data_IF_451901560783
#
_entry.id   IF_451901560783
#
_cell.length_a   1.000
_cell.length_b   1.000
_cell.length_c   1.000
_cell.angle_alpha   90.00
_cell.angle_beta   90.00
_cell.angle_gamma   90.00
#
_symmetry.space_group_name_H-M   'P 1'
#
loop_
_entity.id
_entity.type
_entity.pdbx_description
1 polymer ?
#
# COMPACT_ATOMS: atom_id res chain seq x y z
N UNK A 1 18.92 10.21 -14.17
CA UNK A 1 18.26 9.15 -13.18
C UNK A 1 18.30 9.76 -11.76
N UNK A 2 19.55 9.83 -11.00
CA UNK A 2 19.85 10.93 -9.65
C UNK A 2 19.07 11.92 -9.81
N UNK A 3 19.72 13.27 -10.89
CA UNK A 3 19.14 14.48 -11.42
C UNK A 3 17.45 14.67 -11.40
N UNK A 4 16.92 13.75 -11.68
CA UNK A 4 15.48 13.62 -12.18
C UNK A 4 14.88 13.33 -10.47
N UNK A 5 15.14 12.45 -10.12
CA UNK A 5 14.82 12.01 -8.65
C UNK A 5 15.13 13.54 -7.57
N UNK A 6 16.25 14.10 -7.83
CA UNK A 6 16.53 15.66 -7.11
C UNK A 6 15.57 16.47 -7.39
N UNK A 7 14.65 16.55 -8.33
CA UNK A 7 13.65 17.13 -8.96
C UNK A 7 12.49 17.14 -8.58
N UNK A 8 12.54 15.95 -7.90
CA UNK A 8 10.93 15.00 -7.18
C UNK A 8 11.34 15.06 -5.87
N UNK A 9 12.32 15.33 -5.03
CA UNK A 9 12.60 15.32 -3.71
C UNK A 9 11.88 16.65 -2.93
N UNK A 10 12.19 17.80 -3.45
CA UNK A 10 11.24 18.87 -2.80
C UNK A 10 10.16 18.67 -2.93
N UNK A 11 9.61 18.17 -4.31
CA UNK A 11 7.81 18.20 -4.63
C UNK A 11 7.05 17.61 -3.40
N UNK A 12 7.91 16.23 -3.07
CA UNK A 12 7.10 15.09 -1.88
C UNK A 12 7.89 15.84 -0.96
N UNK A 13 8.83 16.19 -0.15
CA UNK A 13 8.93 16.51 0.88
C UNK A 13 7.88 17.51 1.28
N UNK A 14 7.43 18.55 0.13
CA UNK A 14 6.55 19.66 0.42
C UNK A 14 4.96 18.78 0.55
N UNK A 15 4.92 18.26 -0.15
CA UNK A 15 3.87 17.71 -0.07
C UNK A 15 3.72 16.78 1.07
N UNK A 16 4.13 15.95 1.96
CA UNK A 16 4.36 15.15 3.31
C UNK A 16 4.05 16.25 4.33
N UNK A 17 5.50 17.15 4.56
CA UNK A 17 5.30 18.06 5.41
C UNK A 17 3.84 18.79 5.81
N UNK A 18 3.28 19.19 4.84
CA UNK A 18 1.69 19.51 4.92
C UNK A 18 0.62 18.61 4.98
N UNK A 19 0.92 17.17 4.58
CA UNK A 19 0.42 16.40 5.15
C UNK A 19 0.81 16.06 6.62
N UNK A 20 1.64 16.11 6.92
CA UNK A 20 2.33 15.67 8.14
C UNK A 20 1.73 16.30 9.34
N UNK A 21 1.34 18.13 9.06
CA UNK A 21 0.61 18.96 9.57
C UNK A 21 -0.53 19.13 9.49
N UNK A 22 -1.39 18.75 9.00
CA UNK A 22 -3.00 18.50 8.44
C UNK A 22 -3.31 17.18 9.36
N UNK A 23 -2.53 16.27 9.72
CA UNK A 23 -2.72 15.25 10.42
C UNK A 23 -1.72 14.60 12.13
N UNK A 24 -1.77 16.11 12.31
CA UNK A 24 -1.10 16.61 13.39
C UNK A 24 -1.90 15.93 14.75
N UNK A 25 -1.02 14.91 15.63
CA UNK A 25 -1.36 13.77 16.45
C UNK A 25 -1.95 12.83 15.98
N UNK A 26 -2.01 12.16 15.01
CA UNK A 26 -2.40 10.57 13.86
C UNK A 26 -1.42 10.39 13.47
N UNK A 27 -1.80 8.86 13.36
CA UNK A 27 -0.32 8.14 12.42
C UNK A 27 -0.67 8.51 10.99
N UNK A 28 0.12 8.53 10.35
CA UNK A 28 0.28 8.57 8.33
C UNK A 28 0.56 7.80 8.36
N UNK A 29 0.23 6.59 7.73
CA UNK A 29 0.92 5.44 6.77
C UNK A 29 0.59 5.98 5.06
N UNK A 30 2.04 5.99 5.09
CA UNK A 30 2.47 6.20 3.16
C UNK A 30 2.98 5.12 2.75
N UNK A 31 2.29 4.56 1.61
CA UNK A 31 3.00 3.29 0.63
C UNK A 31 4.16 4.15 0.02
N UNK A 32 4.92 3.49 -0.89
CA UNK A 32 6.07 3.24 -1.49
C UNK A 32 5.41 3.07 -2.47
N UNK A 33 6.17 3.59 -4.11
CA UNK A 33 5.92 3.71 -5.09
C UNK A 33 5.46 2.49 -5.66
N UNK A 34 3.99 2.38 -6.10
CA UNK A 34 3.56 1.01 -6.48
C UNK A 34 3.22 1.11 -7.81
N UNK A 35 2.92 2.24 -8.95
CA UNK A 35 2.52 1.71 -10.29
C UNK A 35 3.33 1.31 -11.05
N UNK A 36 3.67 0.98 -12.42
CA UNK A 36 4.60 0.34 -13.21
C UNK A 36 4.56 1.76 -14.09
N UNK A 37 6.38 2.05 -14.70
CA UNK A 37 6.35 3.04 -15.06
C UNK A 37 5.98 3.47 -16.53
N UNK A 38 5.34 2.55 -16.74
CA UNK A 38 4.60 2.37 -18.05
C UNK A 38 3.16 3.48 -18.26
N UNK A 39 2.43 3.95 -17.04
CA UNK A 39 1.66 4.57 -16.84
C UNK A 39 1.54 6.26 -17.26
N UNK A 40 2.86 6.25 -17.06
CA UNK A 40 3.29 7.84 -16.71
C UNK A 40 4.00 8.13 -17.93
N UNK A 41 3.65 7.07 -19.03
CA UNK A 41 4.08 7.54 -20.21
C UNK A 41 3.04 8.12 -21.14
N UNK A 42 3.32 8.92 -21.88
CA UNK A 42 2.25 9.66 -22.53
C UNK A 42 2.27 8.51 -23.98
N UNK A 43 0.50 8.53 -24.29
CA UNK A 43 -0.46 7.44 -25.19
C UNK A 43 -0.29 8.28 -26.36
N UNK A 44 -0.24 7.96 -27.42
CA UNK A 44 -0.59 8.52 -28.74
C UNK A 44 0.76 9.32 -29.36
N UNK A 45 1.16 9.24 -30.87
CA UNK A 45 2.36 10.30 -31.29
C UNK A 45 2.42 11.73 -31.19
N UNK A 46 1.37 12.66 -30.57
CA UNK A 46 1.67 14.03 -29.99
C UNK A 46 2.25 13.74 -29.08
N UNK A 47 1.99 13.28 -27.88
CA UNK A 47 2.29 13.09 -26.77
C UNK A 47 3.85 12.86 -26.40
N UNK A 48 4.45 11.50 -27.62
CA UNK A 48 5.21 10.90 -27.86
C UNK A 48 6.26 11.99 -28.28
N UNK A 49 6.03 12.66 -29.08
CA UNK A 49 6.94 13.98 -29.50
C UNK A 49 7.51 15.15 -28.33
N UNK A 50 5.80 15.43 -27.41
CA UNK A 50 6.07 16.29 -26.45
C UNK A 50 7.03 15.87 -25.35
N UNK A 51 7.53 14.20 -25.41
CA UNK A 51 8.23 13.69 -24.59
C UNK A 51 9.57 14.09 -25.25
N UNK A 52 9.71 13.92 -26.38
CA UNK A 52 10.93 13.86 -27.35
C UNK A 52 11.71 15.11 -26.63
N UNK A 53 10.81 16.14 -27.39
CA UNK A 53 11.44 17.71 -26.96
C UNK A 53 11.73 18.34 -25.51
N UNK A 54 11.06 17.83 -24.48
CA UNK A 54 11.17 17.73 -23.48
C UNK A 54 12.63 17.13 -22.96
N UNK A 55 12.89 15.87 -23.31
CA UNK A 55 14.27 15.22 -22.70
C UNK A 55 15.34 14.89 -23.99
N UNK A 56 14.70 16.31 -24.78
CA UNK A 56 16.72 16.36 -26.23
C UNK A 56 16.89 15.03 -26.49
N UNK A 57 15.89 14.10 -27.06
CA UNK A 57 16.24 12.76 -26.74
C UNK A 57 15.19 12.33 -28.59
N UNK A 58 16.01 12.02 -29.81
CA UNK A 58 15.44 11.26 -30.77
C UNK A 58 14.15 10.45 -30.62
N UNK A 59 12.89 10.98 -31.37
CA UNK A 59 11.88 10.54 -30.99
C UNK A 59 12.00 8.97 -31.09
N UNK A 60 12.73 8.33 -32.23
CA UNK A 60 12.93 6.57 -31.98
C UNK A 60 13.29 6.24 -30.90
N UNK A 61 14.46 6.55 -30.19
CA UNK A 61 15.06 5.95 -28.80
C UNK A 61 13.75 6.19 -27.61
N UNK A 62 12.58 7.41 -27.46
CA UNK A 62 11.84 7.48 -26.79
C UNK A 62 10.69 6.17 -27.15
N UNK A 63 10.23 5.92 -28.71
CA UNK A 63 9.82 4.98 -28.92
C UNK A 63 9.66 3.86 -28.60
N UNK A 64 11.46 3.40 -28.72
CA UNK A 64 11.60 2.26 -28.26
C UNK A 64 11.69 2.04 -27.20
N UNK A 65 12.14 3.05 -26.25
CA UNK A 65 11.92 2.92 -24.28
C UNK A 65 10.44 2.62 -23.91
N UNK A 66 9.18 3.24 -25.11
CA UNK A 66 8.14 3.24 -24.54
C UNK A 66 7.41 1.70 -24.60
N UNK A 67 7.70 1.28 -25.62
CA UNK A 67 7.69 -0.06 -26.12
C UNK A 67 8.31 -0.92 -25.25
N UNK A 68 9.37 -0.78 -24.98
CA UNK A 68 10.42 -1.83 -23.61
C UNK A 68 9.54 -1.83 -22.38
N UNK A 69 9.20 -0.87 -22.10
CA UNK A 69 8.37 -0.82 -20.75
C UNK A 69 7.02 -1.22 -20.50
N UNK A 70 6.61 -1.50 -22.18
CA UNK A 70 4.87 -2.36 -22.07
C UNK A 70 5.02 -3.42 -21.53
N UNK A 71 3.98 -3.77 -20.95
CA UNK A 71 3.93 -5.19 -20.01
C UNK A 71 2.48 -5.80 -20.71
N UNK A 72 2.17 -7.13 -21.03
CA UNK A 72 1.11 -7.63 -21.42
C UNK A 72 0.08 -7.56 -20.25
N UNK A 73 0.56 -7.39 -18.85
CA UNK A 73 -0.24 -7.20 -17.80
C UNK A 73 0.17 -6.90 -16.08
N UNK A 74 -0.23 -5.66 -17.01
CA UNK A 74 0.86 -4.30 -16.02
C UNK A 74 0.35 -4.54 -14.37
N UNK A 75 -0.83 -5.17 -13.97
CA UNK A 75 -1.26 -5.89 -12.51
C UNK A 75 -0.27 -6.81 -12.09
N UNK A 76 0.23 -7.79 -12.67
CA UNK A 76 1.30 -8.54 -12.51
C UNK A 76 3.07 -8.07 -12.68
N UNK A 77 2.79 -6.79 -13.19
CA UNK A 77 4.38 -6.58 -13.65
C UNK A 77 5.32 -6.48 -12.95
N UNK A 78 6.47 -5.34 -13.67
CA UNK A 78 7.36 -4.56 -12.90
C UNK A 78 6.64 -3.06 -12.05
N UNK A 79 6.27 -3.32 -11.03
CA UNK A 79 5.72 -2.67 -10.37
C UNK A 79 6.02 -2.99 -8.43
N UNK A 80 5.52 -2.08 -7.77
CA UNK A 80 5.45 -2.11 -6.29
C UNK A 80 7.19 -2.43 -5.61
N UNK A 81 7.25 -3.44 -4.74
CA UNK A 81 8.55 -3.71 -4.31
C UNK A 81 9.74 -4.11 -5.57
N UNK A 82 9.23 -4.80 -6.31
CA UNK A 82 10.11 -5.23 -7.72
C UNK A 82 10.70 -4.23 -8.44
N UNK A 83 9.94 -2.70 -8.32
CA UNK A 83 10.70 -1.86 -9.10
C UNK A 83 11.10 -1.05 -8.16
N UNK A 84 10.64 -0.98 -6.67
CA UNK A 84 11.86 -0.68 -6.16
C UNK A 84 13.39 -1.68 -5.56
N UNK A 85 13.08 -2.64 -6.17
CA UNK A 85 14.46 -3.29 -5.84
C UNK A 85 15.36 -3.10 -6.89
N UNK A 86 14.49 -3.41 -8.32
CA UNK A 86 15.04 -2.73 -9.86
C UNK A 86 15.99 -1.40 -9.45
N UNK A 87 15.03 -0.82 -9.68
CA UNK A 87 15.47 0.62 -9.61
C UNK A 87 15.33 1.33 -8.29
N UNK A 88 16.05 1.10 -7.03
CA UNK A 88 16.15 1.22 -5.74
C UNK A 88 16.31 2.67 -5.49
N UNK A 89 17.03 3.96 -6.11
CA UNK A 89 16.75 5.16 -6.14
C UNK A 89 15.63 5.75 -5.87
N UNK A 90 14.33 5.39 -6.45
CA UNK A 90 13.30 5.40 -6.15
C UNK A 90 12.97 5.47 -4.84
N UNK A 91 12.75 4.40 -4.05
CA UNK A 91 12.75 4.10 -2.49
C UNK A 91 13.41 5.12 -1.61
N UNK A 92 14.68 4.96 -2.14
CA UNK A 92 15.31 5.65 -1.48
C UNK A 92 15.04 7.32 -1.14
N UNK A 93 14.83 7.95 -2.67
CA UNK A 93 14.39 9.17 -2.26
C UNK A 93 12.90 9.59 -1.57
N UNK A 94 12.32 8.61 -1.72
CA UNK A 94 10.31 8.81 -1.06
C UNK A 94 10.85 8.88 0.09
N UNK A 95 11.94 7.61 1.00
CA UNK A 95 12.43 7.64 2.15
C UNK A 95 12.79 8.93 2.91
N UNK A 96 13.75 9.53 2.01
CA UNK A 96 13.92 10.38 2.55
C UNK A 96 13.21 11.89 2.67
N UNK A 97 12.24 11.69 1.50
CA UNK A 97 11.08 13.10 1.37
C UNK A 97 10.36 12.75 2.40
N UNK A 98 9.99 11.54 3.14
CA UNK A 98 9.44 11.51 4.15
C UNK A 98 9.92 11.72 5.63
N UNK A 99 11.27 11.30 5.70
CA UNK A 99 11.92 11.49 6.89
C UNK A 99 12.34 13.30 6.73
N UNK A 100 12.80 13.74 5.66
CA UNK A 100 13.17 15.85 6.08
C UNK A 100 11.64 15.97 6.33
N UNK A 101 10.66 15.51 5.70
CA UNK A 101 9.09 16.38 5.75
C UNK A 101 8.50 15.90 7.34
N UNK A 102 8.84 15.01 8.14
CA UNK A 102 8.98 14.68 9.59
C UNK A 102 9.63 15.18 10.10
N UNK A 103 11.09 15.86 10.10
CA UNK A 103 11.78 16.84 10.64
C UNK A 103 11.01 17.99 10.85
N UNK A 104 10.86 18.57 9.32
CA UNK A 104 10.35 19.90 9.37
C UNK A 104 8.43 19.87 9.77
N UNK A 105 7.88 18.89 9.92
CA UNK A 105 6.34 18.90 10.40
C UNK A 105 6.17 18.72 11.98
N UNK A 106 7.57 17.80 12.69
CA UNK A 106 7.50 17.68 14.33
C UNK A 106 8.05 18.87 15.22
N UNK A 107 6.74 19.00 15.78
CA UNK A 107 7.19 20.50 17.14
C UNK A 107 7.73 19.70 18.33
N UNK A 108 8.57 20.24 19.15
CA UNK A 108 8.77 19.72 20.42
C UNK A 108 7.28 19.10 21.13
N UNK A 109 6.54 19.77 20.94
CA UNK A 109 4.87 18.99 21.73
C UNK A 109 4.60 18.00 20.84
N UNK A 110 4.73 17.88 19.34
CA UNK A 110 3.94 16.80 19.11
C UNK A 110 5.00 16.05 17.68
N UNK A 111 5.71 15.07 18.25
CA UNK A 111 6.41 14.23 17.35
C UNK A 111 5.21 13.52 16.61
N UNK A 112 5.78 13.92 14.82
CA UNK A 112 5.15 13.01 13.83
C UNK A 112 6.11 11.55 13.76
N UNK A 113 5.20 10.18 13.58
CA UNK A 113 5.87 9.09 13.66
C UNK A 113 5.39 8.75 12.54
N UNK A 114 5.69 8.78 11.37
CA UNK A 114 5.57 8.30 9.87
C UNK A 114 5.28 6.60 9.69
N UNK A 115 4.79 6.15 9.28
CA UNK A 115 4.53 4.42 8.73
C UNK A 115 4.46 4.71 7.58
N UNK A 116 6.11 3.79 6.80
CA UNK A 116 5.99 3.63 5.63
C UNK A 116 5.70 2.24 5.34
N UNK A 117 4.89 1.74 3.82
CA UNK A 117 4.74 0.85 3.86
C UNK A 117 5.09 0.25 2.59
N UNK A 118 5.86 -1.18 2.27
CA UNK A 118 5.91 -1.82 1.36
C UNK A 118 5.03 -2.18 0.22
N UNK A 119 4.63 -1.85 -1.05
CA UNK A 119 3.85 -2.47 -1.59
C UNK A 119 4.08 -3.90 -2.46
N UNK A 120 2.91 -4.86 -2.93
CA UNK A 120 3.09 -5.47 -3.67
C UNK A 120 3.91 -7.15 -3.10
N UNK A 121 4.67 -7.08 -1.89
CA UNK A 121 5.47 -7.97 -1.02
C UNK A 121 4.83 -8.86 -1.50
N UNK A 122 5.53 -10.22 -1.48
CA UNK A 122 5.55 -12.00 -1.86
C UNK A 122 6.59 -12.46 -1.05
N UNK A 123 7.71 -11.81 -0.65
CA UNK A 123 8.80 -12.48 -0.20
C UNK A 123 9.35 -12.08 0.86
N UNK A 124 9.30 -12.59 2.05
CA UNK A 124 10.37 -12.07 2.92
C UNK A 124 11.62 -11.06 2.77
N UNK A 125 12.62 -11.85 2.04
CA UNK A 125 14.06 -11.35 1.70
C UNK A 125 13.59 -9.89 0.65
N UNK A 126 12.92 -9.73 -0.31
CA UNK A 126 12.34 -8.46 -0.26
C UNK A 126 11.98 -7.29 0.88
N UNK A 127 11.08 -7.69 1.69
CA UNK A 127 11.45 -6.53 2.95
C UNK A 127 12.35 -6.39 4.02
N UNK A 128 13.50 -7.29 3.67
CA UNK A 128 14.72 -7.39 4.02
C UNK A 128 15.80 -6.16 3.72
N UNK A 129 15.72 -6.69 2.16
CA UNK A 129 16.67 -5.52 1.33
C UNK A 129 16.18 -4.24 1.93
N UNK A 130 14.64 -3.95 1.24
CA UNK A 130 14.46 -2.74 1.11
C UNK A 130 14.29 -1.90 2.66
N UNK A 131 14.01 -2.91 4.10
CA UNK A 131 14.18 -2.41 5.09
C UNK A 131 15.68 -1.73 5.33
N UNK A 132 16.41 -2.25 4.98
CA UNK A 132 17.87 -2.08 5.03
C UNK A 132 18.51 -0.85 4.34
N UNK A 133 17.74 -0.51 3.21
CA UNK A 133 17.85 0.78 2.69
C UNK A 133 17.00 1.90 3.45
N UNK A 134 15.81 1.70 3.59
CA UNK A 134 15.26 2.64 4.66
C UNK A 134 16.35 3.22 5.55
N UNK A 135 16.36 2.03 6.90
CA UNK A 135 17.27 2.51 7.67
C UNK A 135 18.53 2.92 7.16
N UNK A 136 19.40 2.83 6.12
CA UNK A 136 20.59 3.20 5.64
C UNK A 136 20.38 5.42 5.45
N UNK A 137 18.96 5.23 4.50
CA UNK A 137 18.75 6.63 4.00
C UNK A 137 18.02 7.13 5.52
N UNK A 138 17.43 7.04 6.56
CA UNK A 138 17.07 7.52 7.74
C UNK A 138 18.49 7.92 8.79
N UNK A 139 19.45 6.86 8.57
CA UNK A 139 20.66 7.28 9.51
C UNK A 139 21.39 8.36 8.59
N UNK A 140 21.66 8.55 7.70
CA UNK A 140 21.87 9.32 6.74
C UNK A 140 21.38 11.00 6.91
N UNK A 141 20.09 10.93 6.85
CA UNK A 141 19.48 11.96 7.18
C UNK A 141 19.69 12.69 8.54
N UNK A 142 19.28 11.42 9.61
CA UNK A 142 19.61 12.26 11.13
C UNK A 142 21.47 12.16 10.98
N UNK A 143 22.30 11.79 10.31
CA UNK A 143 23.72 12.83 10.48
C UNK A 143 23.62 14.18 10.50
N UNK A 144 23.14 14.12 8.81
CA UNK A 144 23.11 15.38 7.93
C UNK A 144 22.13 16.39 8.49
N UNK A 145 21.00 16.37 9.20
CA UNK A 145 20.29 16.97 10.00
C UNK A 145 20.42 17.77 11.39
N UNK A 146 21.27 16.20 12.31
CA UNK A 146 21.35 16.69 13.30
C UNK A 146 19.84 16.40 14.10
N UNK A 147 19.10 15.92 13.15
CA UNK A 147 17.56 15.79 14.59
C UNK A 147 17.37 14.12 14.39
N UNK A 148 16.78 13.58 15.70
CA UNK A 148 16.56 12.60 15.65
C UNK A 148 14.85 12.40 15.17
N UNK A 149 14.52 11.25 15.09
CA UNK A 149 13.12 10.76 14.63
C UNK A 149 12.72 9.33 14.74
N UNK A 150 11.35 9.44 14.79
CA UNK A 150 11.10 7.63 14.78
C UNK A 150 10.00 7.33 13.26
N UNK A 151 9.92 6.35 13.07
CA UNK A 151 9.32 5.67 12.35
C UNK A 151 8.97 4.49 12.28
N UNK A 152 7.85 3.98 11.29
CA UNK A 152 6.94 2.37 12.17
C UNK A 152 7.96 2.02 10.47
N UNK A 153 8.08 0.78 10.00
CA UNK A 153 8.31 0.52 8.66
C UNK A 153 6.86 -1.09 8.30
N UNK A 154 6.42 -1.25 7.42
CA UNK A 154 4.99 -2.19 7.30
C UNK A 154 5.22 -2.78 5.74
N UNK A 155 4.20 -3.53 5.45
CA UNK A 155 3.91 -4.30 4.14
C UNK A 155 2.47 -4.59 3.71
N UNK A 156 2.70 -4.42 2.91
CA UNK A 156 0.67 -4.59 2.02
C UNK A 156 0.81 -6.19 2.05
N UNK A 157 0.12 -6.68 2.57
CA UNK A 157 -0.55 -7.90 2.54
C UNK A 157 -1.24 -7.74 1.20
N UNK A 158 -1.02 -7.92 0.12
CA UNK A 158 -2.12 -7.89 -0.92
C UNK A 158 -1.70 -9.37 -2.31
N UNK A 159 -0.70 -9.63 -1.75
CA UNK A 159 -0.30 -10.94 -2.72
C UNK A 159 -0.57 -12.07 -1.36
N UNK A 160 -1.41 -13.44 -2.60
CA UNK A 160 -1.87 -14.38 -1.70
C UNK A 160 -0.55 -15.33 -1.29
N UNK A 161 0.82 -15.21 -1.76
CA UNK A 161 1.88 -15.34 -0.97
C UNK A 161 2.42 -14.72 0.26
N UNK A 162 2.16 -13.63 0.27
CA UNK A 162 2.75 -12.46 1.01
C UNK A 162 1.60 -13.42 2.66
N UNK A 163 0.32 -13.75 2.32
CA UNK A 163 -0.67 -13.87 3.01
C UNK A 163 -0.09 -14.84 3.70
N UNK A 164 -0.13 -16.35 3.01
CA UNK A 164 0.63 -17.46 3.33
C UNK A 164 1.86 -17.70 3.70
N UNK A 165 2.75 -16.81 3.50
CA UNK A 165 4.16 -17.15 4.46
C UNK A 165 3.74 -15.72 5.05
N UNK A 166 3.13 -15.01 5.57
CA UNK A 166 2.60 -14.19 6.97
C UNK A 166 3.58 -13.92 7.84
N UNK A 167 3.77 -15.08 8.28
CA UNK A 167 5.07 -15.68 9.31
C UNK A 167 6.63 -15.42 9.35
N UNK A 168 6.63 -15.76 8.19
CA UNK A 168 8.18 -15.00 7.18
C UNK A 168 8.01 -13.81 7.61
N UNK A 169 7.37 -12.80 7.44
CA UNK A 169 6.84 -11.53 7.16
C UNK A 169 7.24 -10.71 8.49
N UNK A 170 6.27 -11.21 8.80
CA UNK A 170 5.82 -9.95 10.22
C UNK A 170 6.97 -9.73 11.38
N UNK A 171 7.76 -10.72 11.33
CA UNK A 171 9.03 -10.21 12.08
C UNK A 171 10.03 -9.19 11.72
N UNK A 172 9.75 -8.58 10.41
CA UNK A 172 10.82 -7.46 9.77
C UNK A 172 9.79 -6.39 10.00
N UNK A 173 8.69 -6.15 10.10
CA UNK A 173 7.53 -5.06 9.81
C UNK A 173 7.10 -4.72 11.49
N UNK A 174 6.69 -3.66 11.77
CA UNK A 174 6.04 -3.49 13.02
C UNK A 174 4.24 -3.20 12.35
N UNK A 175 3.51 -3.07 11.28
CA UNK A 175 2.80 -3.16 10.82
C UNK A 175 2.43 -4.52 9.38
N UNK A 176 1.19 -4.94 9.31
CA UNK A 176 0.98 -5.54 8.05
C UNK A 176 -0.43 -5.07 7.72
N UNK A 177 -0.75 -4.44 6.56
CA UNK A 177 -2.03 -3.79 5.78
C UNK A 177 -2.45 -4.72 4.41
N UNK A 178 -3.68 -5.17 4.98
CA UNK A 178 -4.14 -6.27 4.20
C UNK A 178 -5.01 -5.39 3.33
N UNK A 179 -4.30 -5.65 1.41
CA UNK A 179 -4.36 -4.65 0.34
C UNK A 179 -5.60 -5.27 0.09
N UNK A 180 -7.07 -5.75 0.44
CA UNK A 180 -7.71 -6.78 -0.66
C UNK A 180 -8.29 -6.34 -1.62
N UNK A 181 -8.22 -5.19 -1.57
CA UNK A 181 -8.34 -5.30 -4.05
C UNK A 181 -7.37 -5.93 -4.98
N UNK A 182 -6.45 -6.29 -4.72
CA UNK A 182 -5.41 -6.57 -5.25
C UNK A 182 -5.40 -8.06 -4.60
N UNK A 183 -5.10 -8.35 -3.77
CA UNK A 183 -5.75 -9.63 -2.56
C UNK A 183 -6.56 -10.76 -3.50
N UNK A 184 -7.90 -9.87 -3.85
CA UNK A 184 -8.98 -10.81 -4.65
C UNK A 184 -8.69 -10.84 -5.79
N UNK A 185 -7.96 -9.86 -6.71
CA UNK A 185 -7.86 -10.07 -7.91
C UNK A 185 -6.73 -11.05 -8.25
N UNK A 186 -6.03 -11.45 -7.20
CA UNK A 186 -4.91 -12.53 -7.32
C UNK A 186 -5.33 -13.80 -7.06
N UNK A 187 -6.19 -14.06 -5.90
CA UNK A 187 -7.33 -14.87 -5.51
C UNK A 187 -8.34 -15.27 -6.38
N UNK A 188 -8.89 -14.62 -7.14
CA UNK A 188 -9.71 -15.25 -8.13
C UNK A 188 -8.89 -15.25 -9.82
N UNK A 189 -7.97 -14.39 -9.95
CA UNK A 189 -7.38 -14.85 -10.83
C UNK A 189 -8.32 -13.35 -12.08
N UNK A 190 -8.73 -12.80 -11.64
CA UNK A 190 -9.57 -11.56 -11.93
C UNK A 190 -8.89 -10.02 -12.37
N UNK A 191 -8.90 -9.73 -13.58
CA UNK A 191 -8.50 -7.97 -13.54
C UNK A 191 -9.80 -7.44 -13.38
N UNK A 192 -9.83 -6.30 -12.19
CA UNK A 192 -10.56 -5.33 -11.88
C UNK A 192 -11.18 -4.47 -12.94
N UNK A 193 -10.36 -4.09 -13.57
CA UNK A 193 -10.83 -3.48 -15.03
C UNK A 193 -11.49 -4.21 -15.95
N UNK A 194 -11.49 -5.49 -15.95
CA UNK A 194 -12.09 -6.18 -17.05
C UNK A 194 -12.85 -6.53 -16.23
N UNK A 195 -13.36 -7.72 -14.91
CA UNK A 195 -14.47 -8.27 -14.54
C UNK A 195 -15.50 -7.82 -15.10
N UNK A 196 -15.85 -6.32 -14.78
CA UNK A 196 -17.17 -6.31 -14.94
C UNK A 196 -18.23 -6.55 -16.25
N UNK A 197 -16.88 -6.70 -17.06
CA UNK A 197 -17.88 -7.28 -18.97
C UNK A 197 -18.88 -8.59 -18.15
N UNK A 198 -18.60 -9.19 -17.41
CA UNK A 198 -19.04 -10.68 -17.37
C UNK A 198 -19.63 -10.87 -16.12
N UNK A 199 -18.92 -9.98 -14.95
CA UNK A 199 -19.62 -10.24 -13.53
C UNK A 199 -20.66 -10.59 -13.19
N UNK A 200 -21.86 -9.51 -13.63
CA UNK A 200 -23.15 -9.38 -13.26
C UNK A 200 -23.32 -10.59 -14.08
N UNK A 201 -23.27 -11.32 -15.14
CA UNK A 201 -23.96 -12.41 -15.40
C UNK A 201 -23.75 -13.91 -14.62
N UNK A 202 -22.36 -13.44 -13.42
CA UNK A 202 -22.11 -14.55 -12.86
C UNK A 202 -23.08 -14.54 -11.50
N UNK A 203 -23.43 -13.26 -11.29
CA UNK A 203 -24.34 -12.76 -9.80
C UNK A 203 -25.33 -12.97 -10.23
N UNK A 204 -26.18 -12.95 -11.75
CA UNK A 204 -27.21 -13.61 -12.14
C UNK A 204 -27.52 -14.81 -11.92
N UNK A 205 -26.37 -15.64 -12.48
CA UNK A 205 -26.37 -17.09 -12.10
C UNK A 205 -26.14 -17.74 -10.70
N UNK A 206 -25.95 -17.30 -10.08
CA UNK A 206 -25.68 -17.95 -8.35
C UNK A 206 -24.15 -18.24 -8.42
N UNK A 207 -23.35 -17.61 -9.20
CA UNK A 207 -21.81 -18.38 -9.03
C UNK A 207 -21.46 -17.43 -8.01
N UNK A 208 -21.54 -16.60 -8.32
CA UNK A 208 -21.63 -15.36 -6.86
C UNK A 208 -22.24 -14.38 -6.24
N UNK A 209 -22.49 -14.68 -4.68
CA UNK A 209 -23.56 -13.69 -4.23
C UNK A 209 -23.39 -12.46 -4.33
N UNK A 210 -22.40 -11.77 -4.73
CA UNK A 210 -22.01 -10.17 -5.15
C UNK A 210 -21.02 -10.13 -5.74
N UNK A 211 -20.31 -9.07 -6.22
CA UNK A 211 -19.27 -8.70 -6.96
C UNK A 211 -18.24 -9.13 -5.79
N UNK A 212 -17.06 -9.76 -5.54
CA UNK A 212 -16.10 -9.47 -4.60
C UNK A 212 -15.06 -8.86 -4.71
N UNK A 213 -15.43 -7.68 -5.25
CA UNK A 213 -14.75 -5.99 -5.08
C UNK A 213 -15.51 -5.41 -4.43
N UNK A 214 -17.07 -5.41 -4.30
CA UNK A 214 -17.51 -4.84 -3.45
C UNK A 214 -17.67 -5.49 -1.90
N UNK A 215 -18.22 -6.44 -1.72
CA UNK A 215 -17.61 -7.36 -0.71
C UNK A 215 -17.16 -8.10 -0.82
N UNK A 216 -16.58 -8.34 0.48
CA UNK A 216 -15.35 -9.10 0.90
C UNK A 216 -15.66 -10.75 0.81
N UNK A 217 -15.00 -11.21 -0.28
CA UNK A 217 -15.54 -12.98 -0.24
C UNK A 217 -14.81 -13.17 1.29
N UNK A 218 -15.47 -14.27 1.93
CA UNK A 218 -15.22 -14.43 3.46
C UNK A 218 -14.71 -16.29 3.08
N UNK A 219 -15.00 -16.62 1.84
CA UNK A 219 -14.71 -18.20 2.32
C UNK A 219 -12.96 -18.45 1.20
N UNK A 220 -12.64 -17.26 0.59
CA UNK A 220 -11.38 -17.35 -0.26
C UNK A 220 -10.32 -15.93 0.23
N UNK A 221 -11.05 -15.21 -0.17
CA UNK A 221 -10.28 -14.09 0.27
C UNK A 221 -9.91 -13.97 2.09
N UNK A 222 -11.32 -13.60 2.45
CA UNK A 222 -11.16 -13.78 3.82
C UNK A 222 -10.37 -14.91 4.26
N UNK A 223 -10.40 -16.23 3.84
CA UNK A 223 -9.45 -17.59 4.41
C UNK A 223 -8.25 -16.82 4.33
N UNK A 224 -8.11 -16.32 3.45
CA UNK A 224 -6.28 -15.72 3.29
C UNK A 224 -5.69 -14.35 4.18
N UNK A 225 -6.86 -13.64 4.67
CA UNK A 225 -6.84 -13.00 5.73
C UNK A 225 -6.23 -13.25 6.97
N UNK A 226 -7.66 -14.23 7.29
CA UNK A 226 -7.30 -14.66 8.83
C UNK A 226 -6.03 -15.51 8.48
N UNK A 227 -5.39 -16.53 7.59
CA UNK A 227 -4.55 -16.95 7.91
C UNK A 227 -3.81 -16.13 7.95
N UNK A 228 -3.26 -14.81 7.18
CA UNK A 228 -2.19 -14.12 7.14
C UNK A 228 -2.17 -13.44 8.58
N UNK A 229 -3.30 -12.70 9.20
CA UNK A 229 -3.37 -12.67 10.41
C UNK A 229 -2.84 -13.23 11.74
N UNK A 230 -3.24 -14.61 11.45
CA UNK A 230 -2.87 -15.59 12.47
C UNK A 230 -1.63 -16.33 12.67
N UNK A 231 -0.88 -16.09 11.56
CA UNK A 231 0.64 -16.71 10.89
C UNK A 231 1.14 -15.06 11.43
N UNK A 232 1.12 -13.77 11.05
CA UNK A 232 1.22 -12.38 11.72
C UNK A 232 1.57 -12.43 12.83
N UNK A 233 0.26 -12.54 13.73
CA UNK A 233 0.34 -12.45 15.39
C UNK A 233 1.16 -13.59 16.17
N UNK A 234 1.27 -14.73 15.26
CA UNK A 234 2.13 -16.07 16.04
C UNK A 234 3.51 -15.71 16.06
N UNK A 235 3.74 -15.03 14.37
CA UNK A 235 5.33 -14.59 14.51
C UNK A 235 5.81 -13.53 15.20
N UNK A 236 5.11 -12.29 15.18
CA UNK A 236 5.27 -10.98 15.83
C UNK A 236 3.89 -10.88 16.50
N UNK A 237 3.98 -10.99 18.13
CA UNK A 237 2.44 -10.81 18.59
C UNK A 237 2.21 -9.12 18.84
N UNK A 238 2.55 -8.44 18.67
CA UNK A 238 2.77 -6.88 18.90
C UNK A 238 2.00 -6.32 17.29
N UNK A 239 2.06 -7.15 16.08
CA UNK A 239 2.27 -6.67 14.70
C UNK A 239 0.84 -5.93 14.48
N UNK A 240 0.72 -4.66 14.55
CA UNK A 240 -0.23 -3.90 13.71
C UNK A 240 -1.43 -4.42 12.62
N UNK A 241 -1.89 -5.34 13.16
CA UNK A 241 -3.14 -5.72 11.81
C UNK A 241 -4.07 -4.52 11.34
N UNK A 242 -4.32 -4.10 9.70
CA UNK A 242 -5.02 -3.19 9.18
C UNK A 242 -5.66 -4.35 8.26
N UNK A 243 -6.70 -3.27 7.75
CA UNK A 243 -7.03 -3.93 5.97
C UNK A 243 -7.53 -2.31 5.46
N UNK A 244 -7.10 -2.19 4.25
CA UNK A 244 -7.25 -1.18 3.00
C UNK A 244 -8.13 -1.61 1.99
N UNK A 245 -8.45 -0.21 1.55
CA UNK A 245 -9.07 -0.56 0.38
C UNK A 245 -10.82 -0.37 0.13
N UNK A 246 -11.40 -1.14 -0.47
CA UNK A 246 -12.97 -1.23 -0.89
C UNK A 246 -13.79 -1.25 0.52
N UNK A 247 -13.31 -2.56 0.74
CA UNK A 247 -14.30 -3.19 1.63
C UNK A 247 -13.85 -2.91 3.51
N UNK A 248 -12.39 -1.73 3.17
CA UNK A 248 -12.41 -0.85 4.63
C UNK A 248 -13.93 -0.08 5.39
N UNK A 249 -14.54 -0.51 4.30
CA UNK A 249 -16.06 0.51 4.35
C UNK A 249 -17.37 -0.33 4.36
N UNK A 250 -17.29 -1.56 4.43
CA UNK A 250 -18.00 -2.02 4.33
C UNK A 250 -18.33 -2.99 5.88
N UNK A 251 -19.61 -2.71 6.14
CA UNK A 251 -20.05 -3.36 7.71
C UNK A 251 -19.79 -4.64 7.93
N UNK A 252 -20.38 -5.86 6.55
CA UNK A 252 -19.59 -6.92 6.88
C UNK A 252 -18.31 -7.79 6.72
N UNK A 253 -17.77 -6.69 6.12
CA UNK A 253 -16.01 -6.93 5.83
C UNK A 253 -15.25 -6.22 7.27
N UNK A 254 -15.66 -5.03 7.81
CA UNK A 254 -15.54 -4.98 9.19
C UNK A 254 -15.38 -5.76 9.96
N UNK A 255 -16.62 -6.32 10.28
CA UNK A 255 -17.39 -7.55 11.32
C UNK A 255 -16.80 -8.70 10.92
N UNK A 256 -16.16 -9.00 9.97
CA UNK A 256 -14.94 -10.13 9.16
C UNK A 256 -13.61 -9.67 10.01
N UNK A 257 -13.21 -8.45 10.04
CA UNK A 257 -12.07 -8.08 10.03
C UNK A 257 -11.76 -8.25 11.70
N UNK A 258 -12.68 -8.07 12.38
CA UNK A 258 -12.97 -7.69 14.19
C UNK A 258 -12.81 -9.07 14.75
N UNK A 259 -13.64 -9.91 14.25
CA UNK A 259 -13.51 -11.15 14.42
C UNK A 259 -12.20 -12.04 14.28
N UNK A 260 -11.53 -11.45 12.75
CA UNK A 260 -9.97 -12.26 12.52
C UNK A 260 -9.12 -11.47 13.55
N UNK A 261 -9.65 -10.39 14.93
CA UNK A 261 -8.38 -9.66 15.27
C UNK A 261 -7.63 -8.53 14.66
N UNK A 262 -8.30 -8.45 13.71
CA UNK A 262 -7.44 -6.74 12.56
C UNK A 262 -8.04 -5.73 13.93
N UNK A 263 -6.71 -4.40 14.05
CA UNK A 263 -6.33 -3.17 14.96
C UNK A 263 -7.66 -2.23 13.99
N UNK A 264 -7.32 -2.05 13.01
CA UNK A 264 -7.98 -0.98 12.13
C UNK A 264 -8.56 -1.23 10.75
N UNK A 265 -9.60 -0.47 10.63
CA UNK A 265 -9.76 -0.81 9.05
C UNK A 265 -9.56 0.67 8.63
N UNK A 266 -9.39 1.20 7.00
CA UNK A 266 -9.18 2.24 6.60
C UNK A 266 -9.95 2.27 5.41
N UNK A 267 -10.44 3.35 5.15
CA UNK A 267 -11.22 3.58 3.80
C UNK A 267 -11.11 5.32 3.50
N UNK A 268 -12.09 5.14 2.18
CA UNK A 268 -12.26 6.80 1.82
C UNK A 268 -12.69 7.52 2.51
N UNK A 269 -12.75 8.87 2.73
CA UNK A 269 -12.82 10.23 3.93
C UNK A 269 -14.25 9.83 3.96
N UNK A 270 -14.98 9.81 2.70
CA UNK A 270 -17.02 9.74 2.32
C UNK A 270 -17.62 8.38 3.47
N UNK A 271 -16.35 7.38 3.37
CA UNK A 271 -16.72 6.20 4.43
C UNK A 271 -16.50 6.30 5.39
N UNK A 272 -15.80 7.13 6.18
CA UNK A 272 -15.26 7.01 7.57
C UNK A 272 -16.72 7.22 8.64
N UNK A 273 -17.28 7.66 8.12
CA UNK A 273 -18.64 7.72 8.36
C UNK A 273 -19.27 6.74 9.38
N UNK A 274 -19.44 5.66 8.18
CA UNK A 274 -19.89 4.37 8.05
C UNK A 274 -19.51 3.64 8.91
N UNK A 275 -17.90 3.48 8.57
CA UNK A 275 -17.11 2.59 8.92
C UNK A 275 -17.04 2.77 10.58
N UNK A 276 -17.14 3.59 11.23
CA UNK A 276 -17.20 4.25 12.42
C UNK A 276 -18.42 3.64 13.14
N UNK A 277 -19.73 4.09 12.14
CA UNK A 277 -21.16 3.60 12.97
C UNK A 277 -21.06 2.12 12.98
N UNK A 278 -20.76 1.21 12.16
CA UNK A 278 -20.31 0.06 11.80
C UNK A 278 -19.85 -0.55 13.09
N UNK A 279 -18.67 -0.34 13.07
CA UNK A 279 -17.44 -0.42 14.32
C UNK A 279 -18.37 -0.46 15.27
N UNK A 280 -18.96 0.97 15.39
CA UNK A 280 -19.58 0.76 17.23
C UNK A 280 -20.60 -0.30 17.07
N UNK A 281 -21.61 -0.40 16.56
CA UNK A 281 -22.83 -1.18 16.59
C UNK A 281 -21.80 -2.53 17.10
N UNK A 282 -20.99 -2.94 16.15
CA UNK A 282 -20.20 -4.72 16.40
C UNK A 282 -20.24 -4.04 17.90
N UNK A 283 -19.29 -3.10 18.09
CA UNK A 283 -18.61 -3.25 19.40
C UNK A 283 -19.73 -3.51 20.88
N UNK A 284 -20.96 -2.85 20.41
CA UNK A 284 -22.63 -3.00 21.26
C UNK A 284 -22.82 -4.37 21.20
N UNK A 285 -22.90 -4.99 20.34
CA UNK A 285 -23.10 -6.73 20.18
C UNK A 285 -22.52 -7.15 20.77
N UNK A 286 -21.20 -7.61 20.82
CA UNK A 286 -20.09 -8.40 21.44
C UNK A 286 -20.40 -7.96 22.92
N UNK A 287 -20.43 -6.44 23.30
CA UNK A 287 -20.65 -5.93 24.66
C UNK A 287 -21.90 -7.17 25.44
N UNK A 288 -23.12 -7.24 24.63
CA UNK A 288 -24.51 -7.62 24.57
C UNK A 288 -24.48 -9.11 24.61
N UNK A 289 -23.66 -9.68 23.50
CA UNK A 289 -23.08 -11.38 23.64
C UNK A 289 -22.39 -12.14 25.07
N UNK A 290 -21.86 -10.95 25.64
CA UNK A 290 -20.93 -11.38 26.72
C UNK A 290 -21.26 -11.63 28.18
N UNK A 291 -22.96 -10.27 28.21
CA UNK A 291 -23.33 -10.51 29.29
C UNK A 291 -24.79 -11.57 29.70
N UNK A 292 -24.57 -12.19 28.07
CA UNK A 292 -25.73 -13.22 28.46
C UNK A 292 -25.17 -14.23 28.44
#
# INVERSE_FOLDING_TARGET
RKAALDRLLPMQRADFTELFQLMAGKPVCIRLFDPPLHEFLPHGRDGLRELDEALALPVSDVIARVESMREFNPMLGLRGVRLGLTVPEIYDMQARAIFEATIQASTQAEAVVPEIMIPLVSAKREVEIVRARIEAVAAAVRVETGADFAYRLGVMVETPRAALRAGDIAPHCAFMSFGTNDLTQMTYGLSRDDAGRFMGEYVRQGVYREDPFHLLDEEGVGELLTLGATRGRAAHPDVTLSICGEHGGNPESIAYCRAAGFDYVSCSPFRVPVARLAAAQLAIVDRAGQNA
#
